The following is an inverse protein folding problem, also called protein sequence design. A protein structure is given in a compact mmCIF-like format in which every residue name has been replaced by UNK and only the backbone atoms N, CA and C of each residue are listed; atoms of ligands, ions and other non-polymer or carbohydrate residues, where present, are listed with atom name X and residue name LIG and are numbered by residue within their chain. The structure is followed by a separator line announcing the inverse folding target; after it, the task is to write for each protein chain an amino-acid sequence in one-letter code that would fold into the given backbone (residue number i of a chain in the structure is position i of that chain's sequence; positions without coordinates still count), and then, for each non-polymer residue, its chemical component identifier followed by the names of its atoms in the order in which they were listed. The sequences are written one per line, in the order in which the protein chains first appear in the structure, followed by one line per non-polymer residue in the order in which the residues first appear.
data_IF_275870857373
#
_entry.id   IF_275870857373
#
_cell.length_a   1.000
_cell.length_b   1.000
_cell.length_c   1.000
_cell.angle_alpha   90.00
_cell.angle_beta   90.00
_cell.angle_gamma   90.00
#
_symmetry.space_group_name_H-M   'P 1'
#
loop_
_entity.id
_entity.type
_entity.pdbx_description
1 polymer ?
#
# COMPACT_ATOMS: atom_id res chain seq x y z
N UNK A 1 19.15 -12.39 15.68
CA UNK A 1 19.39 -11.49 14.69
C UNK A 1 19.06 -10.29 15.03
N UNK A 2 20.12 -9.13 15.49
CA UNK A 2 19.32 -8.03 15.73
C UNK A 2 18.61 -7.17 14.53
N UNK A 3 17.55 -6.67 14.78
CA UNK A 3 17.24 -5.35 13.46
C UNK A 3 18.53 -4.87 13.02
N UNK A 4 19.30 -3.91 14.16
CA UNK A 4 20.29 -3.05 14.01
C UNK A 4 21.31 -3.55 12.80
N UNK A 5 21.46 -5.28 13.31
CA UNK A 5 22.67 -5.99 12.02
C UNK A 5 21.47 -5.99 11.01
N UNK A 6 20.66 -5.89 10.48
CA UNK A 6 19.96 -5.97 9.22
C UNK A 6 20.20 -3.90 8.31
N UNK A 7 20.15 -2.93 8.82
CA UNK A 7 20.07 -2.14 8.49
C UNK A 7 21.72 -1.68 7.95
N UNK A 8 22.81 -2.49 8.40
CA UNK A 8 24.25 -2.31 8.23
C UNK A 8 24.20 -2.36 6.94
N UNK A 9 23.88 -3.59 5.78
CA UNK A 9 23.68 -3.51 4.59
C UNK A 9 22.83 -3.11 3.46
N UNK A 10 21.99 -1.61 3.87
CA UNK A 10 21.00 -0.97 3.26
C UNK A 10 21.95 0.18 2.52
N UNK A 11 22.36 -0.37 1.66
CA UNK A 11 22.93 0.77 0.67
C UNK A 11 21.89 1.65 -0.79
N UNK A 12 21.81 2.80 -0.08
CA UNK A 12 20.61 3.99 -0.86
C UNK A 12 22.04 3.88 -2.26
N UNK A 13 20.72 3.58 -3.53
CA UNK A 13 21.51 3.71 -4.68
C UNK A 13 21.37 4.68 -5.61
N UNK A 14 22.50 5.85 -5.41
CA UNK A 14 22.45 6.85 -6.11
C UNK A 14 21.87 7.55 -7.74
N UNK A 15 22.19 6.42 -8.14
CA UNK A 15 21.82 6.61 -9.19
C UNK A 15 20.44 7.12 -9.98
N UNK A 16 19.11 6.73 -8.66
CA UNK A 16 18.06 7.18 -9.07
C UNK A 16 18.17 8.67 -8.67
N UNK A 17 18.76 9.41 -8.24
CA UNK A 17 18.91 10.72 -8.04
C UNK A 17 18.36 11.75 -9.38
N UNK A 18 17.02 11.45 -9.80
CA UNK A 18 17.09 12.51 -11.49
C UNK A 18 16.20 13.89 -10.57
N UNK A 19 16.97 14.57 -10.29
CA UNK A 19 16.22 16.64 -10.44
C UNK A 19 15.20 16.73 -9.87
N UNK A 20 14.67 16.52 -8.54
CA UNK A 20 13.94 17.81 -7.90
C UNK A 20 14.79 18.11 -6.51
N UNK A 21 15.62 19.10 -6.34
CA UNK A 21 15.85 19.69 -4.60
C UNK A 21 15.72 18.69 -3.80
N UNK A 22 15.99 17.73 -3.87
CA UNK A 22 16.20 16.81 -2.34
C UNK A 22 17.23 17.02 -1.47
N UNK A 23 16.53 17.77 -0.34
CA UNK A 23 16.92 18.36 0.89
C UNK A 23 17.34 16.88 1.70
N UNK A 24 18.64 16.20 1.74
CA UNK A 24 18.69 15.34 2.87
C UNK A 24 18.76 15.42 4.14
N UNK A 25 18.21 15.34 4.71
CA UNK A 25 17.86 15.45 6.33
C UNK A 25 18.78 15.00 6.74
N UNK A 26 19.71 15.77 8.11
CA UNK A 26 20.64 14.91 8.58
C UNK A 26 19.81 13.88 9.67
N UNK A 27 20.39 13.10 10.27
CA UNK A 27 20.03 12.01 11.36
C UNK A 27 19.09 12.54 12.58
N UNK A 28 19.80 14.16 13.12
CA UNK A 28 19.43 14.60 14.42
C UNK A 28 18.32 15.63 13.59
N UNK A 29 17.96 15.54 12.57
CA UNK A 29 16.78 16.19 11.90
C UNK A 29 15.64 15.01 11.82
N UNK A 30 15.63 14.36 11.82
CA UNK A 30 14.88 12.85 11.71
C UNK A 30 14.08 12.48 12.23
N UNK A 31 12.43 12.63 12.22
CA UNK A 31 11.77 12.79 12.89
C UNK A 31 10.87 11.73 12.18
N UNK A 32 10.71 10.16 12.04
CA UNK A 32 9.83 9.16 11.60
C UNK A 32 8.44 9.89 12.22
N UNK A 33 7.62 10.16 10.87
CA UNK A 33 6.42 10.45 10.73
C UNK A 33 5.48 8.65 11.24
N UNK A 34 4.98 8.92 12.95
CA UNK A 34 4.79 7.66 13.41
C UNK A 34 3.34 8.06 13.16
N UNK A 35 1.91 7.06 12.34
CA UNK A 35 1.17 6.61 12.20
C UNK A 35 0.33 5.61 12.82
N UNK A 36 -0.77 6.45 13.13
CA UNK A 36 -1.93 5.16 13.33
C UNK A 36 -1.80 4.12 12.80
N UNK A 37 -1.96 2.84 13.06
CA UNK A 37 -2.83 1.92 11.87
C UNK A 37 -4.51 2.30 11.73
N UNK A 38 -4.38 2.21 9.93
CA UNK A 38 -5.19 2.50 8.94
C UNK A 38 -5.47 4.10 8.90
N UNK A 39 -4.40 4.69 9.12
CA UNK A 39 -3.90 6.22 8.43
C UNK A 39 -4.26 6.69 7.12
N UNK A 40 -3.70 5.25 6.31
CA UNK A 40 -3.86 5.87 4.98
C UNK A 40 -5.33 5.74 4.15
N UNK A 41 -6.16 5.25 5.51
CA UNK A 41 -7.53 4.83 4.92
C UNK A 41 -8.31 6.09 4.41
N UNK A 42 -7.22 7.48 5.09
CA UNK A 42 -8.50 8.08 4.83
C UNK A 42 -7.67 9.46 4.07
N UNK A 43 -6.42 9.02 3.24
CA UNK A 43 -5.70 9.65 2.28
C UNK A 43 -6.82 9.79 0.98
N UNK A 44 -7.22 11.29 1.41
CA UNK A 44 -7.99 12.20 0.04
C UNK A 44 -7.82 10.92 -1.53
N UNK A 45 -8.12 10.80 -2.51
CA UNK A 45 -7.87 10.47 -3.79
C UNK A 45 -7.39 12.04 -4.19
N UNK A 46 -5.88 12.18 -4.51
CA UNK A 46 -5.54 13.53 -4.84
C UNK A 46 -5.79 13.31 -6.49
N UNK A 47 -6.45 14.37 -6.96
CA UNK A 47 -6.56 14.27 -8.53
C UNK A 47 -5.57 14.08 -9.85
N UNK A 48 -4.24 13.49 -9.38
CA UNK A 48 -2.98 13.57 -9.44
C UNK A 48 -2.70 12.21 -9.82
N UNK A 49 -2.62 10.92 -8.46
CA UNK A 49 -2.42 9.91 -8.92
C UNK A 49 -2.81 9.25 -9.96
N UNK A 50 -1.65 8.55 -10.40
CA UNK A 50 -1.42 7.43 -11.50
C UNK A 50 -2.74 6.38 -10.98
N UNK A 51 -3.63 5.64 -12.21
CA UNK A 51 -4.63 4.64 -12.18
C UNK A 51 -4.09 3.48 -11.50
N UNK A 52 -2.57 3.73 -11.60
CA UNK A 52 -2.26 2.28 -10.99
C UNK A 52 -1.74 2.35 -9.20
N UNK A 53 -1.56 3.24 -9.22
CA UNK A 53 -1.69 3.95 -7.36
C UNK A 53 -2.47 3.75 -7.20
N UNK A 54 -3.96 4.51 -7.39
CA UNK A 54 -5.29 4.45 -6.84
C UNK A 54 -5.91 2.61 -6.96
N UNK A 55 -5.54 2.15 -7.80
CA UNK A 55 -5.49 0.60 -7.57
C UNK A 55 -5.04 -0.06 -6.25
N UNK A 56 -3.68 0.18 -6.18
CA UNK A 56 -2.61 -0.51 -5.26
C UNK A 56 -3.50 0.11 -3.52
N UNK A 57 -3.70 1.68 -3.96
CA UNK A 57 -4.06 1.88 -2.62
C UNK A 57 -5.40 0.83 -2.13
N UNK A 58 -6.14 0.49 -3.40
CA UNK A 58 -7.39 -0.25 -3.02
C UNK A 58 -7.12 -1.44 -2.76
N UNK A 59 -6.44 -1.98 -3.67
CA UNK A 59 -5.73 -3.19 -2.64
C UNK A 59 -5.31 -3.50 -1.37
N UNK A 60 -4.69 -2.50 -0.74
CA UNK A 60 -4.21 -2.09 0.71
C UNK A 60 -5.39 -1.97 1.04
N UNK A 61 -5.86 -1.43 0.96
CA UNK A 61 -7.19 -1.27 2.12
C UNK A 61 -8.44 -2.28 2.42
N UNK A 62 -8.41 -3.11 1.22
CA UNK A 62 -9.28 -4.19 0.99
C UNK A 62 -8.17 -5.07 2.11
N UNK A 63 -6.94 -5.76 1.87
CA UNK A 63 -6.25 -6.04 2.56
C UNK A 63 -6.04 -5.72 4.26
N UNK A 64 -6.34 -4.49 4.38
CA UNK A 64 -5.92 -4.01 5.89
C UNK A 64 -7.73 -4.40 6.51
N UNK A 65 -8.75 -4.74 5.85
CA UNK A 65 -9.99 -4.56 6.46
C UNK A 65 -10.08 -5.99 6.70
N UNK A 66 -9.82 -7.11 5.62
CA UNK A 66 -9.62 -8.37 6.03
C UNK A 66 -8.89 -8.90 7.31
N UNK A 67 -7.57 -8.47 7.42
CA UNK A 67 -6.67 -8.65 8.42
C UNK A 67 -7.02 -7.83 9.80
N UNK A 68 -8.55 -7.11 10.02
CA UNK A 68 -8.62 -6.67 11.03
C UNK A 68 -10.06 -7.36 11.26
N UNK A 69 -10.52 -8.11 10.28
CA UNK A 69 -11.61 -9.20 10.35
C UNK A 69 -12.91 -8.58 10.19
N UNK A 70 -12.85 -6.91 9.47
CA UNK A 70 -13.94 -6.37 8.56
C UNK A 70 -14.07 -7.02 7.31
N UNK A 71 -14.80 -8.56 7.27
CA UNK A 71 -14.99 -9.15 6.07
C UNK A 71 -16.06 -8.22 4.83
N UNK A 72 -16.79 -7.59 5.63
CA UNK A 72 -17.68 -6.93 4.30
C UNK A 72 -17.37 -6.09 3.90
N UNK A 73 -16.22 -5.53 4.90
CA UNK A 73 -15.69 -3.77 4.05
C UNK A 73 -14.81 -4.38 3.51
N UNK A 74 -13.88 -5.12 3.52
CA UNK A 74 -13.00 -6.02 2.73
C UNK A 74 -13.40 -6.56 1.21
N UNK A 75 -14.88 -7.04 1.29
CA UNK A 75 -15.28 -7.90 0.33
C UNK A 75 -15.84 -6.29 -1.14
N UNK A 76 -16.30 -5.13 0.02
CA UNK A 76 -16.75 -4.20 -0.83
C UNK A 76 -15.48 -3.56 -2.10
N UNK A 77 -14.12 -3.39 -1.34
CA UNK A 77 -12.99 -3.01 -1.85
C UNK A 77 -12.71 -3.85 -2.95
N UNK A 78 -12.49 -5.19 -2.51
CA UNK A 78 -11.80 -6.52 -3.65
C UNK A 78 -12.96 -6.67 -4.95
N UNK A 79 -14.30 -5.96 -4.09
CA UNK A 79 -15.29 -6.02 -5.46
C UNK A 79 -14.98 -4.27 -6.48
N UNK A 80 -15.27 -3.35 -5.63
CA UNK A 80 -14.44 -2.20 -6.42
C UNK A 80 -12.99 -2.69 -7.27
N UNK A 81 -12.38 -3.07 -6.38
CA UNK A 81 -10.92 -3.46 -6.98
C UNK A 81 -11.29 -4.34 -8.71
N UNK A 82 -12.40 -5.39 -8.71
CA UNK A 82 -12.20 -6.19 -9.59
C UNK A 82 -13.07 -5.34 -11.18
N UNK A 83 -13.83 -4.50 -10.42
CA UNK A 83 -14.72 -4.02 -11.41
C UNK A 83 -14.01 -2.54 -11.64
N UNK A 84 -13.40 -1.49 -11.51
CA UNK A 84 -13.04 -0.11 -11.60
C UNK A 84 -12.15 -0.38 -12.35
N UNK A 85 -11.00 -1.07 -12.13
CA UNK A 85 -9.86 -1.29 -12.42
C UNK A 85 -9.14 -2.25 -14.00
N UNK A 86 -8.43 -2.27 -14.18
CA UNK A 86 -7.85 -2.95 -15.54
C UNK A 86 -6.66 -3.87 -14.89
N UNK A 87 -7.22 -4.85 -14.68
CA UNK A 87 -6.45 -6.36 -14.39
C UNK A 87 -5.72 -7.46 -15.41
N UNK A 88 -4.29 -7.72 -15.25
CA UNK A 88 -3.64 -8.66 -15.90
C UNK A 88 -4.48 -10.52 -15.10
N UNK A 89 -4.36 -11.23 -16.03
CA UNK A 89 -5.11 -12.53 -15.93
C UNK A 89 -4.50 -12.79 -14.33
N UNK A 90 -3.64 -12.78 -13.94
CA UNK A 90 -3.06 -13.13 -12.50
C UNK A 90 -3.50 -12.02 -11.46
N UNK A 91 -3.66 -11.10 -11.76
CA UNK A 91 -4.66 -9.87 -10.61
C UNK A 91 -5.97 -10.21 -10.84
N UNK A 92 -6.77 -10.42 -11.72
CA UNK A 92 -7.96 -11.15 -11.96
C UNK A 92 -7.85 -12.15 -10.71
N UNK A 93 -7.30 -13.27 -11.05
CA UNK A 93 -7.77 -14.61 -10.37
C UNK A 93 -7.35 -14.12 -8.73
N UNK A 94 -6.06 -13.71 -8.49
CA UNK A 94 -6.28 -13.21 -6.68
C UNK A 94 -7.38 -12.41 -6.22
N UNK A 95 -7.61 -11.51 -6.79
CA UNK A 95 -8.82 -10.30 -6.36
C UNK A 95 -10.06 -11.35 -6.04
N UNK A 96 -10.08 -11.95 -7.29
CA UNK A 96 -11.38 -13.29 -6.97
C UNK A 96 -11.50 -14.30 -5.75
N UNK A 97 -10.26 -14.67 -5.45
CA UNK A 97 -9.66 -15.30 -4.40
C UNK A 97 -9.99 -14.93 -3.41
N UNK A 98 -9.55 -13.54 -2.89
CA UNK A 98 -10.15 -13.07 -1.78
C UNK A 98 -11.46 -12.72 -1.64
N UNK A 99 -11.80 -12.56 -2.63
CA UNK A 99 -13.66 -11.94 -2.92
C UNK A 99 -13.96 -13.44 -1.96
N UNK A 100 -13.52 -14.85 -2.66
CA UNK A 100 -14.09 -16.06 -2.08
C UNK A 100 -13.94 -16.13 -0.32
N UNK A 101 -12.67 -15.84 -0.47
CA UNK A 101 -12.56 -16.10 1.40
C UNK A 101 -12.45 -15.26 2.24
N UNK A 102 -13.63 -13.74 1.83
CA UNK A 102 -13.76 -12.98 2.49
C UNK A 102 -15.61 -13.23 2.52
N UNK A 103 -16.16 -14.20 1.86
CA UNK A 103 -17.34 -14.70 1.62
C UNK A 103 -17.49 -15.71 2.41
N UNK A 104 -16.37 -16.49 2.54
CA UNK A 104 -16.36 -17.86 3.42
C UNK A 104 -16.01 -17.37 5.08
N UNK A 105 -15.83 -16.46 5.89
CA UNK A 105 -16.27 -15.68 6.86
C UNK A 105 -17.16 -15.35 7.68
#
# INVERSE_FOLDING_TARGET
MFLSDAFGELVIDDEDIVNDSIKFCTPDLYSANIHSSGWFLSLPSTKKRKRDEERENVDQRAAYYYHRGQYIEAFEEYESLLHDFEHNRTHSVAVIDSLIRCALK
#
